data_IF_313617647857
#
_entry.id   IF_313617647857
#
_cell.length_a   1.000
_cell.length_b   1.000
_cell.length_c   1.000
_cell.angle_alpha   90.00
_cell.angle_beta   90.00
_cell.angle_gamma   90.00
#
_symmetry.space_group_name_H-M   'P 1'
#
loop_
_entity.id
_entity.type
_entity.pdbx_description
1 polymer ?
#
# COMPACT_ATOMS: atom_id res chain seq x y z
N UNK A 1 21.46 7.48 -5.24
CA UNK A 1 20.52 6.80 -6.35
C UNK A 1 19.79 7.77 -7.04
N UNK A 2 19.49 7.70 -8.03
CA UNK A 2 18.19 8.59 -8.56
C UNK A 2 16.66 8.43 -7.94
N UNK A 3 16.08 9.62 -7.64
CA UNK A 3 14.31 9.54 -7.46
C UNK A 3 13.99 8.92 -8.72
N UNK A 4 13.31 7.42 -7.77
CA UNK A 4 12.58 6.95 -8.88
C UNK A 4 13.07 5.97 -9.62
N UNK A 5 14.18 5.51 -9.39
CA UNK A 5 15.26 5.17 -10.64
C UNK A 5 14.87 3.50 -10.46
N UNK A 6 15.01 2.94 -11.32
CA UNK A 6 13.89 1.10 -10.72
C UNK A 6 14.83 0.69 -9.75
N UNK A 7 16.05 0.53 -9.48
CA UNK A 7 16.53 -0.06 -8.07
C UNK A 7 15.56 0.35 -6.89
N UNK A 8 15.73 1.67 -6.56
CA UNK A 8 14.88 2.24 -5.72
C UNK A 8 13.62 1.61 -5.29
N UNK A 9 12.62 2.11 -6.77
CA UNK A 9 11.56 1.01 -6.58
C UNK A 9 11.17 -0.42 -6.37
N UNK A 10 12.38 -1.20 -6.85
CA UNK A 10 12.55 -2.47 -6.55
C UNK A 10 12.84 -2.43 -5.08
N UNK A 11 13.37 -2.10 -4.07
CA UNK A 11 13.48 -2.38 -2.89
C UNK A 11 12.45 -1.83 -2.32
N UNK A 12 11.38 -0.84 -2.70
CA UNK A 12 10.55 -0.50 -1.54
C UNK A 12 9.60 -1.14 -2.08
N UNK A 13 9.04 -1.90 -3.25
CA UNK A 13 8.13 -2.87 -3.42
C UNK A 13 8.61 -4.04 -2.81
N UNK A 14 10.02 -4.50 -3.20
CA UNK A 14 10.23 -5.23 -1.97
C UNK A 14 10.18 -5.59 -0.67
N UNK A 15 10.28 -4.45 0.25
CA UNK A 15 9.76 -4.21 1.39
C UNK A 15 8.46 -4.51 1.68
N UNK A 16 7.59 -3.99 0.98
CA UNK A 16 6.05 -3.99 1.21
C UNK A 16 5.96 -5.82 1.10
N UNK A 17 6.45 -6.60 0.22
CA UNK A 17 6.06 -8.07 0.45
C UNK A 17 6.44 -8.31 1.09
N UNK A 18 7.99 -8.32 1.69
CA UNK A 18 8.77 -8.89 2.75
C UNK A 18 8.11 -8.67 3.95
N UNK A 19 7.69 -7.07 4.41
CA UNK A 19 6.99 -6.72 5.74
C UNK A 19 5.58 -8.16 5.65
N UNK A 20 4.87 -8.17 4.61
CA UNK A 20 3.69 -8.59 4.72
C UNK A 20 3.66 -10.04 4.30
N UNK A 21 4.80 -11.17 4.15
CA UNK A 21 4.93 -11.99 4.34
C UNK A 21 5.15 -12.59 5.57
N UNK A 22 6.51 -11.80 6.41
CA UNK A 22 6.47 -12.17 7.88
C UNK A 22 5.60 -11.54 8.96
N UNK A 23 5.26 -10.34 8.76
CA UNK A 23 4.29 -10.21 10.02
C UNK A 23 2.61 -9.99 9.69
N UNK A 24 2.49 -9.60 8.31
CA UNK A 24 0.94 -9.37 8.08
C UNK A 24 -0.03 -10.96 7.85
N UNK A 25 0.89 -11.68 6.28
CA UNK A 25 0.41 -12.67 6.25
C UNK A 25 -0.06 -14.01 7.25
N UNK A 26 0.96 -13.95 7.71
CA UNK A 26 0.34 -15.11 9.14
C UNK A 26 -0.56 -15.00 10.04
N UNK A 27 -0.82 -13.37 10.39
CA UNK A 27 -1.81 -13.46 11.53
C UNK A 27 -3.62 -12.51 10.59
N UNK A 28 -3.72 -12.59 9.07
CA UNK A 28 -4.35 -12.59 8.32
C UNK A 28 -5.63 -13.79 8.57
N UNK A 29 -6.52 -13.13 9.31
CA UNK A 29 -7.82 -13.88 9.18
C UNK A 29 -8.11 -14.28 7.84
N UNK A 30 -9.16 -15.55 7.80
CA UNK A 30 -9.53 -16.38 6.28
C UNK A 30 -10.06 -14.67 5.51
N UNK A 31 -10.11 -14.48 4.87
CA UNK A 31 -10.58 -13.40 4.19
C UNK A 31 -12.22 -14.06 3.43
N UNK A 32 -12.77 -12.95 4.08
CA UNK A 32 -14.60 -13.25 3.46
C UNK A 32 -14.15 -12.90 2.08
N UNK A 33 -14.81 -13.65 0.86
CA UNK A 33 -15.16 -12.83 -0.58
C UNK A 33 -15.60 -11.32 -0.48
N UNK A 34 -14.70 -10.53 -0.77
CA UNK A 34 -15.75 -8.96 -1.04
C UNK A 34 -16.49 -8.79 -1.92
N UNK A 35 -17.32 -7.84 -1.65
CA UNK A 35 -18.04 -7.11 -2.57
C UNK A 35 -17.35 -6.85 -4.04
N UNK A 36 -17.91 -6.92 -5.25
CA UNK A 36 -17.34 -6.18 -6.46
C UNK A 36 -17.14 -4.50 -6.33
N UNK A 37 -15.89 -4.17 -6.89
CA UNK A 37 -16.03 -2.48 -6.73
C UNK A 37 -16.69 -2.05 -7.95
N UNK A 38 -16.23 -0.60 -7.87
CA UNK A 38 -16.76 0.28 -9.02
C UNK A 38 -15.61 -0.08 -10.46
N UNK A 39 -16.17 0.26 -11.45
CA UNK A 39 -15.35 -0.13 -13.03
C UNK A 39 -14.68 0.67 -12.92
N UNK A 40 -13.44 0.36 -13.67
CA UNK A 40 -12.30 1.36 -13.51
C UNK A 40 -12.21 2.31 -14.81
N UNK A 41 -11.42 3.01 -15.29
CA UNK A 41 -11.32 3.86 -16.19
C UNK A 41 -11.55 3.28 -17.27
N UNK A 42 -10.52 2.37 -17.41
CA UNK A 42 -10.96 1.50 -18.97
C UNK A 42 -12.32 0.74 -19.15
N UNK A 43 -13.39 0.45 -18.42
CA UNK A 43 -14.35 -0.35 -18.24
C UNK A 43 -15.74 0.69 -18.12
N UNK A 44 -15.20 1.65 -17.45
CA UNK A 44 -16.59 2.55 -17.40
C UNK A 44 -16.70 3.63 -18.38
N UNK A 45 -16.06 3.88 -19.74
CA UNK A 45 -16.02 5.03 -20.37
C UNK A 45 -15.12 4.31 -21.26
N UNK A 46 -15.40 3.89 -23.20
CA UNK A 46 -14.73 4.16 -23.85
C UNK A 46 -13.76 5.22 -24.43
N UNK A 47 -12.98 5.53 -23.59
CA UNK A 47 -11.96 6.70 -23.77
C UNK A 47 -11.53 6.49 -25.25
N UNK A 48 -11.07 7.77 -26.20
CA UNK A 48 -10.56 8.11 -27.25
C UNK A 48 -9.15 6.95 -27.21
N UNK A 49 -8.76 7.06 -26.16
CA UNK A 49 -7.35 6.25 -26.33
C UNK A 49 -7.38 5.42 -24.63
N UNK A 50 -7.12 3.85 -24.75
CA UNK A 50 -7.44 2.57 -23.86
C UNK A 50 -5.92 3.15 -23.53
N UNK A 51 -6.01 3.56 -21.58
CA UNK A 51 -5.28 3.03 -21.13
C UNK A 51 -4.18 1.89 -20.86
N UNK A 52 -2.95 2.10 -20.45
CA UNK A 52 -1.99 0.61 -20.30
C UNK A 52 -2.63 -0.19 -19.46
N UNK A 53 -3.14 -1.21 -19.49
CA UNK A 53 -3.53 -2.54 -19.04
C UNK A 53 -2.60 -3.48 -18.02
N UNK A 54 -3.34 -3.90 -17.07
CA UNK A 54 -3.16 -5.11 -16.16
C UNK A 54 -1.70 -6.00 -17.13
N UNK A 55 -1.97 -6.38 -18.43
CA UNK A 55 -1.90 -7.20 -18.86
C UNK A 55 -0.99 -7.36 -19.79
N UNK A 56 -1.16 -5.89 -19.79
CA UNK A 56 0.27 -5.15 -21.28
C UNK A 56 0.80 -4.50 -20.53
N UNK A 57 1.05 -4.20 -19.30
CA UNK A 57 2.19 -3.94 -18.54
C UNK A 57 2.74 -3.68 -17.12
N UNK A 58 1.37 -4.32 -16.29
CA UNK A 58 1.73 -4.20 -14.73
C UNK A 58 2.27 -5.55 -15.06
N UNK A 59 2.07 -6.85 -15.74
CA UNK A 59 1.82 -7.99 -15.56
C UNK A 59 3.76 -8.26 -15.89
N UNK A 60 4.35 -7.18 -16.53
CA UNK A 60 6.08 -7.26 -16.79
C UNK A 60 6.58 -6.61 -16.12
N UNK A 61 6.56 -6.13 -14.59
CA UNK A 61 6.79 -5.05 -14.11
C UNK A 61 6.99 -5.85 -12.35
N UNK A 62 8.22 -5.34 -12.14
CA UNK A 62 7.73 -4.96 -10.32
C UNK A 62 7.29 -4.88 -9.81
N UNK A 63 5.85 -4.04 -9.98
CA UNK A 63 4.38 -3.39 -9.44
C UNK A 63 3.56 -4.76 -9.61
N UNK A 64 3.45 -5.39 -9.92
CA UNK A 64 2.73 -6.90 -9.93
C UNK A 64 2.60 -7.72 -8.49
N UNK A 65 3.76 -7.46 -8.05
CA UNK A 65 3.89 -7.91 -6.52
C UNK A 65 2.85 -7.24 -5.78
N UNK A 66 2.83 -5.70 -5.97
CA UNK A 66 1.80 -5.25 -5.22
C UNK A 66 0.46 -5.95 -5.55
N UNK A 67 -0.12 -6.41 -6.69
CA UNK A 67 -1.35 -6.94 -6.81
C UNK A 67 -1.54 -8.12 -6.22
N UNK A 68 -0.24 -9.39 -6.34
CA UNK A 68 -0.39 -10.17 -5.45
C UNK A 68 -0.51 -10.38 -3.98
N UNK A 69 -0.13 -9.57 -3.39
CA UNK A 69 0.19 -8.67 -2.00
C UNK A 69 -1.25 -8.61 -1.53
N UNK A 70 -2.05 -7.79 -2.44
CA UNK A 70 -3.14 -6.92 -2.22
C UNK A 70 -4.26 -8.79 -2.41
N UNK A 71 -3.51 -9.59 -3.24
CA UNK A 71 -4.44 -10.71 -3.72
C UNK A 71 -4.56 -11.42 -2.11
N UNK A 72 -3.70 -12.09 -1.26
CA UNK A 72 -3.63 -12.57 -0.06
C UNK A 72 -3.87 -12.25 0.77
N UNK A 73 -4.16 -10.56 0.70
CA UNK A 73 -5.33 -9.88 1.49
C UNK A 73 -6.83 -10.30 1.25
N UNK A 74 -7.16 -10.97 0.45
CA UNK A 74 -8.76 -11.00 0.29
C UNK A 74 -8.88 -10.04 -0.07
N UNK A 75 -8.18 -8.89 -0.23
CA UNK A 75 -8.53 -7.56 -1.02
C UNK A 75 -9.31 -7.68 -2.27
N UNK A 76 -10.28 -8.18 -2.65
CA UNK A 76 -10.97 -7.92 -3.98
C UNK A 76 -11.81 -6.89 -3.86
N UNK A 77 -11.96 -6.29 -2.24
CA UNK A 77 -13.41 -5.20 -2.01
C UNK A 77 -12.32 -3.81 -3.44
N UNK A 78 -13.26 -3.07 -3.71
CA UNK A 78 -12.86 -1.97 -4.84
C UNK A 78 -12.12 -2.65 -6.24
N UNK A 79 -11.99 -3.90 -6.38
CA UNK A 79 -11.81 -4.40 -7.85
C UNK A 79 -12.22 -3.88 -8.65
N UNK A 80 -12.50 -3.83 -10.16
CA UNK A 80 -13.44 -3.20 -11.52
C UNK A 80 -14.04 -4.81 -11.21
N UNK A 81 -15.07 -4.63 -11.33
CA UNK A 81 -16.21 -5.79 -11.53
C UNK A 81 -15.79 -7.37 -12.57
N UNK A 82 -15.05 -6.54 -13.69
CA UNK A 82 -14.59 -7.18 -14.52
C UNK A 82 -13.30 -8.03 -14.90
N UNK A 83 -12.91 -7.78 -13.60
CA UNK A 83 -11.47 -7.99 -12.72
C UNK A 83 -10.54 -9.05 -13.89
N UNK A 84 -9.55 -8.10 -14.24
CA UNK A 84 -9.26 -8.60 -15.56
C UNK A 84 -7.98 -8.12 -16.11
N UNK A 85 -6.90 -8.74 -17.58
CA UNK A 85 -5.98 -7.76 -17.73
C UNK A 85 -6.25 -6.81 -18.76
N UNK A 86 -7.42 -6.47 -18.85
CA UNK A 86 -7.62 -5.25 -19.11
C UNK A 86 -8.44 -4.12 -18.46
N UNK A 87 -7.99 -4.33 -17.44
CA UNK A 87 -8.29 -3.34 -16.36
C UNK A 87 -7.32 -2.24 -16.48
N UNK A 88 -7.22 -1.01 -15.91
CA UNK A 88 -6.50 0.03 -15.87
C UNK A 88 -5.45 -0.17 -15.30
N UNK A 89 -4.02 -0.58 -15.19
CA UNK A 89 -2.76 -0.17 -14.49
C UNK A 89 -2.65 0.48 -13.23
N UNK A 90 -3.06 1.51 -13.72
CA UNK A 90 -2.44 3.00 -12.45
C UNK A 90 -3.97 2.90 -11.93
N UNK A 91 -4.79 2.27 -11.99
CA UNK A 91 -6.44 2.10 -11.28
C UNK A 91 -5.66 0.65 -10.09
N UNK A 92 -5.19 -0.03 -10.68
CA UNK A 92 -4.86 -1.39 -10.36
C UNK A 92 -3.77 -0.98 -9.35
N UNK A 93 -2.69 -0.27 -9.28
CA UNK A 93 -1.73 0.16 -8.57
C UNK A 93 -2.55 0.88 -7.30
N UNK A 94 -3.38 1.76 -7.63
CA UNK A 94 -4.26 2.45 -6.52
C UNK A 94 -5.11 1.54 -5.78
N UNK A 95 -5.51 0.98 -6.20
CA UNK A 95 -6.63 -0.08 -5.78
C UNK A 95 -5.84 -0.94 -4.42
N UNK A 96 -4.96 -2.10 -5.19
CA UNK A 96 -3.61 -2.98 -4.30
C UNK A 96 -3.29 -1.70 -3.33
N UNK A 97 -2.57 -0.61 -3.49
CA UNK A 97 -2.01 0.14 -2.50
C UNK A 97 -3.02 0.66 -1.87
N UNK A 98 -4.21 1.33 -1.59
CA UNK A 98 -5.35 1.13 -1.21
C UNK A 98 -5.40 0.17 0.16
N UNK A 99 -5.91 -1.26 -0.43
CA UNK A 99 -6.26 -2.15 0.19
C UNK A 99 -4.93 -2.80 1.28
N UNK A 100 -4.09 -2.74 0.72
CA UNK A 100 -2.55 -2.91 1.54
C UNK A 100 -3.01 -2.06 2.76
N UNK A 101 -2.43 -0.64 2.74
CA UNK A 101 -2.89 0.20 3.67
C UNK A 101 -4.33 -0.10 4.86
N UNK A 102 -4.86 -0.67 4.45
CA UNK A 102 -5.90 -0.89 5.12
C UNK A 102 -5.57 -1.88 5.74
N UNK A 103 -5.38 -2.87 5.24
CA UNK A 103 -5.08 -4.49 5.89
C UNK A 103 -4.28 -4.23 7.44
N UNK A 104 -3.19 -3.58 6.37
CA UNK A 104 -1.97 -3.61 7.88
C UNK A 104 -2.44 -2.52 8.54
N UNK A 105 -3.16 -1.28 8.38
CA UNK A 105 -3.58 -0.79 9.98
C UNK A 105 -4.51 -1.63 10.45
N UNK A 106 -5.06 -2.50 9.77
CA UNK A 106 -6.37 -3.36 10.95
C UNK A 106 -5.78 -4.23 11.50
N UNK A 107 -4.58 -4.96 10.61
CA UNK A 107 -4.01 -6.05 11.70
C UNK A 107 -3.23 -5.56 12.30
N UNK A 108 -2.65 -4.62 12.26
CA UNK A 108 -1.25 -3.66 13.45
C UNK A 108 -2.37 -3.47 14.80
N UNK A 109 -3.15 -3.00 14.45
CA UNK A 109 -4.33 -2.03 15.67
C UNK A 109 -4.82 -3.71 16.17
N UNK A 110 -5.23 -4.72 15.39
CA UNK A 110 -5.17 -6.45 16.23
C UNK A 110 -4.61 -6.25 17.36
N UNK A 111 -3.34 -6.87 16.71
CA UNK A 111 -2.68 -7.43 17.07
C UNK A 111 -1.24 -6.61 18.35
N UNK A 112 -2.05 -5.15 18.10
CA UNK A 112 -1.76 -4.29 20.06
C UNK A 112 -3.01 -4.12 20.50
N UNK A 113 -3.75 -4.92 20.23
CA UNK A 113 -4.89 -4.91 21.02
C UNK A 113 -5.99 -3.95 21.35
N UNK A 114 -5.74 -2.73 20.53
CA UNK A 114 -6.00 -1.58 19.75
C UNK A 114 -7.49 -1.40 19.66
N UNK A 115 -8.42 -0.63 20.16
CA UNK A 115 -10.05 -0.78 19.23
C UNK A 115 -9.56 -0.39 18.23
N UNK A 116 -10.64 -1.01 17.02
CA UNK A 116 -10.66 -1.02 15.36
C UNK A 116 -10.20 0.19 14.66
N UNK A 117 -9.71 0.68 13.90
CA UNK A 117 -9.18 2.18 13.32
C UNK A 117 -10.58 2.87 12.65
N UNK A 118 -11.01 3.80 13.22
CA UNK A 118 -11.91 4.26 12.69
C UNK A 118 -12.00 4.60 11.08
N UNK A 119 -13.15 4.66 10.66
CA UNK A 119 -13.43 5.09 9.74
C UNK A 119 -12.71 6.17 8.78
N UNK A 120 -12.49 7.54 9.25
CA UNK A 120 -11.73 8.82 8.69
C UNK A 120 -10.18 8.30 8.74
N UNK A 121 -9.45 7.83 9.68
CA UNK A 121 -8.18 6.99 9.20
C UNK A 121 -8.03 5.79 8.64
N UNK A 122 -8.52 4.97 8.63
CA UNK A 122 -9.19 4.16 7.39
C UNK A 122 -8.61 4.71 5.92
N UNK A 123 -9.41 5.60 5.61
CA UNK A 123 -9.92 6.41 4.28
C UNK A 123 -8.23 7.42 4.10
N UNK A 124 -7.83 7.76 5.37
CA UNK A 124 -6.57 8.49 4.94
C UNK A 124 -5.69 8.07 4.78
N UNK A 125 -5.27 6.98 5.35
CA UNK A 125 -4.50 5.68 4.99
C UNK A 125 -4.07 4.75 3.86
N UNK A 126 -5.51 4.49 3.37
CA UNK A 126 -6.05 4.39 2.36
C UNK A 126 -5.42 5.47 0.80
N UNK A 127 -6.03 6.64 1.24
CA UNK A 127 -6.02 7.54 0.20
C UNK A 127 -4.59 7.90 0.15
N UNK A 128 -3.46 8.04 1.05
CA UNK A 128 -2.47 8.32 1.22
C UNK A 128 -1.22 7.81 0.87
N UNK A 129 -1.35 6.45 0.96
CA UNK A 129 -0.42 5.14 0.35
C UNK A 129 -1.26 5.18 -1.13
N UNK A 130 -2.33 4.88 -1.74
CA UNK A 130 -2.52 5.34 -2.55
C UNK A 130 -1.87 6.34 -3.70
N UNK A 131 -2.16 7.61 -3.38
CA UNK A 131 -1.54 8.64 -4.07
C UNK A 131 0.19 8.60 -3.87
N UNK A 132 0.81 8.57 -3.09
CA UNK A 132 1.47 8.16 -2.93
C UNK A 132 2.38 6.84 -4.10
N UNK A 133 1.99 5.63 -4.10
CA UNK A 133 2.74 4.84 -5.11
C UNK A 133 2.40 5.06 -6.42
N UNK A 134 0.71 5.64 -6.80
CA UNK A 134 0.23 5.61 -7.84
C UNK A 134 1.10 6.81 -8.43
N UNK A 135 1.54 7.96 -8.16
CA UNK A 135 2.76 9.02 -8.13
C UNK A 135 3.87 8.11 -8.84
N UNK A 136 5.04 6.98 -8.42
CA UNK A 136 5.64 6.73 -8.28
C UNK A 136 5.67 6.08 -9.97
N UNK A 137 4.58 4.87 -9.97
CA UNK A 137 4.09 4.26 -10.60
C UNK A 137 4.05 5.21 -12.01
N UNK A 138 3.11 6.19 -11.97
CA UNK A 138 3.13 7.17 -13.33
C UNK A 138 4.17 7.80 -13.64
N UNK A 139 5.00 7.83 -12.56
CA UNK A 139 6.48 9.06 -13.13
C UNK A 139 7.55 7.35 -14.00
N UNK A 140 7.41 6.26 -13.22
CA UNK A 140 8.47 5.51 -13.65
C UNK A 140 7.77 5.48 -15.33
N UNK A 141 6.56 4.79 -15.55
CA UNK A 141 6.17 4.02 -16.66
C UNK A 141 5.01 5.11 -17.95
N UNK A 142 5.15 6.55 -17.35
CA UNK A 142 4.31 7.28 -18.34
C UNK A 142 3.21 7.23 -17.88
N UNK A 143 1.89 6.37 -17.34
CA UNK A 143 0.73 5.77 -17.60
C UNK A 143 -0.05 7.06 -16.29
N UNK A 144 -0.15 7.88 -16.90
CA UNK A 144 -1.32 8.24 -15.37
C UNK A 144 -2.47 8.18 -15.98
N UNK A 145 -3.20 8.50 -15.35
CA UNK A 145 -4.83 8.20 -15.07
C UNK A 145 -5.74 9.56 -14.35
N UNK A 146 -6.16 9.91 -14.74
CA UNK A 146 -7.25 11.24 -14.23
C UNK A 146 -8.51 10.53 -12.84
N UNK A 147 -8.95 8.84 -13.19
CA UNK A 147 -9.32 8.44 -12.20
C UNK A 147 -8.49 8.09 -11.11
N UNK A 148 -7.54 8.12 -11.34
CA UNK A 148 -6.97 7.44 -10.03
C UNK A 148 -5.94 8.48 -9.54
N UNK A 149 -6.43 9.94 -9.34
CA UNK A 149 -6.11 11.38 -8.88
C UNK A 149 -6.51 11.11 -7.47
N UNK A 150 -5.48 10.76 -6.23
CA UNK A 150 -5.57 10.82 -5.17
C UNK A 150 -5.29 11.91 -4.51
N UNK A 151 -5.65 13.01 -3.92
CA UNK A 151 -5.11 14.43 -3.05
C UNK A 151 -4.94 13.31 -1.83
N UNK A 152 -3.19 13.69 -1.73
CA UNK A 152 -3.15 13.22 -0.38
C UNK A 152 -3.04 14.13 0.57
N UNK A 153 -3.67 15.80 1.00
CA UNK A 153 -3.50 16.60 1.78
C UNK A 153 -4.57 16.32 2.74
N UNK A 154 -5.75 15.68 2.11
CA UNK A 154 -7.00 15.29 3.13
C UNK A 154 -6.92 14.56 4.27
N UNK A 155 -7.15 15.14 5.69
CA UNK A 155 -6.48 13.94 6.50
C UNK A 155 -4.87 13.38 6.82
N UNK A 156 -3.54 14.27 6.91
CA UNK A 156 -2.71 13.77 6.93
C UNK A 156 -2.22 14.17 8.35
N UNK A 157 -2.91 14.63 8.79
CA UNK A 157 -3.18 14.68 10.43
C UNK A 157 -4.10 13.04 10.89
N UNK A 158 -4.64 12.39 10.12
CA UNK A 158 -4.68 11.54 10.70
C UNK A 158 -4.01 9.82 10.99
N UNK A 159 -2.98 10.62 9.98
CA UNK A 159 -2.16 9.30 9.34
C UNK A 159 -0.62 8.78 10.68
N UNK A 160 -0.97 7.54 10.89
CA UNK A 160 -0.42 7.40 12.25
C UNK A 160 1.42 7.18 11.89
N UNK A 161 2.35 7.54 13.13
CA UNK A 161 3.45 8.12 12.72
C UNK A 161 3.91 6.43 13.05
N UNK A 162 5.40 5.67 12.76
CA UNK A 162 5.98 4.54 12.94
C UNK A 162 6.18 4.22 14.30
N UNK A 163 6.07 5.11 15.61
CA UNK A 163 6.25 5.39 16.51
C UNK A 163 4.93 4.44 17.27
N UNK A 164 3.67 4.39 16.38
CA UNK A 164 2.57 4.34 16.90
C UNK A 164 2.52 3.29 15.95
N UNK A 165 1.95 2.64 14.85
CA UNK A 165 1.74 1.86 14.12
C UNK A 165 3.06 1.58 13.15
N UNK A 166 3.99 0.82 13.89
CA UNK A 166 5.58 0.50 13.05
C UNK A 166 5.41 0.10 11.57
N UNK A 167 4.25 -0.54 11.03
CA UNK A 167 5.10 -1.15 9.59
C UNK A 167 3.79 -0.31 8.90
N UNK A 168 2.55 0.12 9.32
CA UNK A 168 1.67 0.96 8.89
C UNK A 168 2.23 2.59 8.58
N UNK A 169 3.08 3.34 9.41
CA UNK A 169 3.53 4.64 9.64
C UNK A 169 4.77 4.36 8.75
N UNK A 170 5.71 3.25 8.44
CA UNK A 170 6.42 2.99 7.96
C UNK A 170 6.24 2.80 6.10
N UNK A 171 5.37 2.35 6.10
CA UNK A 171 4.94 2.30 4.83
C UNK A 171 4.30 3.84 4.02
N UNK A 172 3.75 4.73 5.09
CA UNK A 172 3.53 6.31 4.68
C UNK A 172 4.62 6.91 4.66
N UNK A 173 5.65 6.30 5.41
CA UNK A 173 7.01 7.46 5.68
C UNK A 173 7.50 6.91 4.46
N UNK A 174 8.23 5.71 3.79
CA UNK A 174 8.83 5.51 2.62
C UNK A 174 8.54 5.94 1.72
N UNK A 175 6.99 5.61 1.39
CA UNK A 175 6.69 6.40 -0.01
C UNK A 175 6.10 8.09 0.09
N UNK A 176 6.53 8.37 1.16
CA UNK A 176 6.21 9.87 1.03
C UNK A 176 6.60 11.09 0.19
N UNK A 177 8.54 10.53 0.47
CA UNK A 177 9.16 11.22 -0.71
C UNK A 177 10.41 10.07 -1.86
N UNK A 178 9.67 9.15 -2.33
CA UNK A 178 11.05 8.14 -2.61
C UNK A 178 11.66 8.53 -4.08
N UNK A 179 11.06 10.12 -4.19
CA UNK A 179 11.64 11.20 -5.95
C UNK A 179 12.53 11.70 -5.18
N UNK A 180 12.75 12.11 -4.13
CA UNK A 180 14.05 13.19 -3.48
C UNK A 180 15.53 12.59 -3.00
N UNK A 181 15.38 11.32 -2.91
CA UNK A 181 16.91 10.85 -2.97
C UNK A 181 16.74 10.67 -1.42
N UNK A 182 16.25 11.46 -0.42
CA UNK A 182 16.15 11.17 1.03
C UNK A 182 15.94 10.86 2.04
N UNK A 183 15.52 9.67 1.49
CA UNK A 183 15.25 8.54 2.55
C UNK A 183 15.77 7.85 3.52
N UNK A 184 16.03 8.36 4.61
CA UNK A 184 16.48 7.73 5.79
C UNK A 184 16.40 5.96 5.74
N UNK A 185 17.69 4.96 5.19
CA UNK A 185 17.04 3.68 5.30
C UNK A 185 16.07 3.61 6.66
N UNK A 186 14.87 2.86 6.56
CA UNK A 186 14.38 2.17 7.45
C UNK A 186 15.29 0.90 8.19
N UNK A 187 16.12 1.68 9.10
CA UNK A 187 16.75 0.85 10.09
C UNK A 187 15.26 0.27 11.17
N UNK A 188 15.09 -0.23 11.62
CA UNK A 188 13.96 0.02 12.64
C UNK A 188 13.70 -1.54 12.97
N UNK A 189 13.01 -2.17 12.63
CA UNK A 189 11.90 -3.34 12.79
C UNK A 189 12.48 -4.78 12.94
N UNK A 190 12.77 -4.98 11.20
CA UNK A 190 13.70 -6.58 10.77
C UNK A 190 14.69 -7.18 11.73
N UNK A 191 15.95 -6.16 12.23
CA UNK A 191 16.70 -6.88 12.86
C UNK A 191 16.64 -7.40 14.29
N UNK A 192 15.81 -6.38 14.69
CA UNK A 192 14.90 -6.38 16.00
C UNK A 192 13.71 -8.06 16.36
N UNK A 193 13.26 -8.37 15.42
CA UNK A 193 11.89 -8.64 15.57
C UNK A 193 11.26 -10.18 14.84
N UNK A 194 10.79 -10.44 14.90
CA UNK A 194 10.41 -11.55 13.84
C UNK A 194 8.93 -12.18 13.86
N UNK A 195 8.09 -11.42 14.60
CA UNK A 195 7.10 -11.33 14.93
C UNK A 195 5.91 -9.89 15.10
N UNK A 196 4.49 -9.20 15.05
CA UNK A 196 4.26 -8.71 15.22
C UNK A 196 4.04 -8.41 17.14
N UNK A 197 4.46 -9.43 18.12
CA UNK A 197 4.59 -9.71 19.66
C UNK A 197 5.97 -8.70 19.92
N UNK A 198 7.22 -8.49 19.26
CA UNK A 198 8.17 -8.58 19.06
C UNK A 198 8.03 -7.03 19.00
N UNK A 199 7.62 -6.58 17.71
CA UNK A 199 7.52 -5.29 17.96
C UNK A 199 6.87 -4.63 18.87
N UNK A 200 5.27 -5.22 19.45
CA UNK A 200 4.72 -4.55 20.32
C UNK A 200 5.25 -4.39 21.90
N UNK A 201 6.74 -5.34 21.80
CA UNK A 201 6.89 -5.74 23.12
C UNK A 201 8.02 -4.50 22.90
N UNK A 202 8.51 -4.16 21.85
CA UNK A 202 10.03 -2.95 21.73
C UNK A 202 9.32 -1.41 22.18
N UNK A 203 8.12 -1.64 21.20
CA UNK A 203 7.56 -0.18 21.51
C UNK A 203 7.24 0.09 23.55
N UNK A 204 6.66 -0.71 23.85
CA UNK A 204 6.15 -0.99 25.59
C UNK A 204 7.18 -0.60 26.35
N UNK A 205 8.29 -1.26 25.67
CA UNK A 205 9.99 -0.88 26.18
C UNK A 205 10.37 0.88 25.66
N UNK A 206 10.52 1.00 24.97
CA UNK A 206 10.33 2.58 24.60
C UNK A 206 9.46 3.69 25.07
N UNK A 207 8.25 3.03 25.45
CA UNK A 207 7.31 3.99 25.87
C UNK A 207 7.50 4.20 27.45
N UNK A 208 7.88 3.07 28.22
CA UNK A 208 8.99 2.94 29.48
C UNK A 208 10.09 3.78 29.78
N UNK A 209 10.95 4.32 29.37
CA UNK A 209 12.10 4.81 29.44
C UNK A 209 12.25 6.70 28.70
N UNK A 210 11.51 7.45 30.21
CA UNK A 210 11.84 8.60 29.40
C UNK A 210 12.57 9.52 28.61
#
# INVERSE_FOLDING_TARGET
MRPGDEVTVHQLLGRISYFHALFIEPTLAPATAATSGEACCNHRTPAETVRPSVGGLLAHSAWAVLDEVAATLGARAGRCPSHGHACCATCRVAGSAAAVADAWLATEHRAYRRLEPGAPMRQACREAVAARLTRVFVHQHHAPCPAAHVDEKAGAWLLPGADELPLTGELLALWRDPLSGGGSPVVSWLNHCTDLDDIRRVLDTRRLTP
#
